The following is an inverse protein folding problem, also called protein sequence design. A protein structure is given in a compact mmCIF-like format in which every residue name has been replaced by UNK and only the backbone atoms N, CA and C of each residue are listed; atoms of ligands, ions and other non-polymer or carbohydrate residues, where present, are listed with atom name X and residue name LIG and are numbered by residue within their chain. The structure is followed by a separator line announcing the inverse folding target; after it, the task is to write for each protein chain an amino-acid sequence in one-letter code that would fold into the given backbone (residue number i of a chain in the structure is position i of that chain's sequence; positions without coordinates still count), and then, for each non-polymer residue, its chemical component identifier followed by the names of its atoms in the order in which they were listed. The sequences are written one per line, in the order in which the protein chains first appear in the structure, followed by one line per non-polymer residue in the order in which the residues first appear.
data_IF_866465343149
#
_entry.id   IF_866465343149
#
_cell.length_a   1.000
_cell.length_b   1.000
_cell.length_c   1.000
_cell.angle_alpha   90.00
_cell.angle_beta   90.00
_cell.angle_gamma   90.00
#
_symmetry.space_group_name_H-M   'P 1'
#
loop_
_entity.id
_entity.type
_entity.pdbx_description
1 polymer ?
#
# COMPACT_ATOMS: atom_id res chain seq x y z
N UNK A 1 -4.36 14.19 -24.47
CA UNK A 1 -3.06 14.41 -23.77
C UNK A 1 -2.64 13.56 -23.51
N UNK A 2 -1.56 12.79 -23.60
CA UNK A 2 -1.31 11.65 -23.22
C UNK A 2 -0.70 11.57 -21.99
N UNK A 3 -1.07 10.76 -20.98
CA UNK A 3 -0.20 10.93 -19.52
C UNK A 3 1.01 10.15 -20.07
N UNK A 4 2.17 10.89 -19.49
CA UNK A 4 3.67 10.59 -19.76
C UNK A 4 3.96 9.46 -19.04
N UNK A 5 3.32 8.24 -18.97
CA UNK A 5 3.59 6.88 -18.15
C UNK A 5 4.99 6.88 -17.63
N UNK A 6 4.67 7.10 -16.20
CA UNK A 6 6.15 7.80 -15.74
C UNK A 6 6.61 6.35 -15.72
N UNK A 7 7.97 6.17 -15.94
CA UNK A 7 8.84 5.05 -15.39
C UNK A 7 9.14 4.30 -14.02
N UNK A 8 8.95 3.04 -14.22
CA UNK A 8 9.16 2.71 -12.84
C UNK A 8 10.55 3.62 -11.82
N UNK A 9 11.32 3.73 -12.79
CA UNK A 9 12.60 4.15 -12.62
C UNK A 9 12.62 5.48 -11.81
N UNK A 10 11.49 6.75 -12.47
CA UNK A 10 11.17 7.71 -11.96
C UNK A 10 10.19 8.11 -11.02
N UNK A 11 9.24 6.85 -11.24
CA UNK A 11 8.56 6.65 -10.08
C UNK A 11 9.28 6.28 -8.56
N UNK A 12 9.89 5.09 -8.65
CA UNK A 12 10.82 4.95 -7.27
C UNK A 12 11.32 5.83 -6.44
N UNK A 13 12.20 6.52 -7.89
CA UNK A 13 12.98 7.89 -7.76
C UNK A 13 12.06 9.28 -6.92
N UNK A 14 11.17 9.47 -7.54
CA UNK A 14 10.31 10.17 -6.53
C UNK A 14 9.57 9.68 -5.06
N UNK A 15 9.71 8.52 -4.97
CA UNK A 15 9.31 7.55 -3.28
C UNK A 15 10.49 7.96 -2.80
N UNK A 16 11.48 7.47 -3.45
CA UNK A 16 12.86 7.63 -2.28
C UNK A 16 12.91 9.09 -2.14
N UNK A 17 12.82 10.16 -2.96
CA UNK A 17 13.11 11.48 -2.61
C UNK A 17 12.18 11.60 -1.18
N UNK A 18 10.99 11.46 -1.54
CA UNK A 18 9.82 11.99 -0.59
C UNK A 18 10.12 11.53 0.62
N UNK A 19 10.46 10.24 1.10
CA UNK A 19 11.11 9.43 2.26
C UNK A 19 12.29 10.12 2.60
N UNK A 20 13.11 10.34 2.12
CA UNK A 20 14.54 10.85 2.38
C UNK A 20 13.61 12.51 3.47
N UNK A 21 12.87 12.94 2.41
CA UNK A 21 12.75 14.29 2.95
C UNK A 21 12.06 14.66 4.28
N UNK A 22 11.07 13.56 3.98
CA UNK A 22 10.19 13.15 5.59
C UNK A 22 11.01 12.87 6.38
N UNK A 23 12.16 11.94 6.34
CA UNK A 23 12.55 11.64 7.62
C UNK A 23 13.61 12.98 7.82
N UNK A 24 14.03 13.65 6.92
CA UNK A 24 14.56 14.72 7.15
C UNK A 24 14.32 15.70 8.01
N UNK A 25 12.99 15.94 7.96
CA UNK A 25 12.26 16.75 8.20
C UNK A 25 11.37 16.76 10.03
N UNK A 26 11.62 15.23 9.92
CA UNK A 26 10.89 14.40 11.43
C UNK A 26 11.85 14.14 11.97
N UNK A 27 13.25 13.78 11.87
CA UNK A 27 14.38 13.07 12.80
C UNK A 27 15.11 13.77 12.20
N UNK A 28 15.63 14.87 11.65
CA UNK A 28 17.06 15.96 11.64
C UNK A 28 17.79 15.12 10.81
N UNK A 29 17.40 13.90 10.07
CA UNK A 29 18.62 12.67 9.66
C UNK A 29 19.48 13.09 8.63
N UNK A 30 20.47 13.32 8.48
CA UNK A 30 21.56 12.99 7.68
C UNK A 30 21.66 12.36 6.60
N UNK A 31 22.24 12.08 5.67
CA UNK A 31 22.48 10.80 4.50
C UNK A 31 23.24 10.05 4.89
N UNK A 32 24.10 10.33 5.83
CA UNK A 32 24.74 9.33 6.81
C UNK A 32 23.93 8.68 8.05
N UNK A 33 23.19 9.14 8.23
CA UNK A 33 22.20 8.55 9.40
C UNK A 33 21.42 7.65 8.55
N UNK A 34 20.66 7.96 7.64
CA UNK A 34 19.83 7.34 6.66
C UNK A 34 20.65 6.20 6.36
N UNK A 35 21.78 6.38 5.92
CA UNK A 35 22.66 4.98 5.31
C UNK A 35 22.98 4.19 6.72
N UNK A 36 23.06 4.86 7.78
CA UNK A 36 23.52 3.43 8.84
C UNK A 36 22.05 2.72 9.72
N UNK A 37 21.20 3.38 9.31
CA UNK A 37 19.71 3.00 9.82
C UNK A 37 19.07 2.60 9.04
N UNK A 38 18.76 2.51 7.96
CA UNK A 38 18.49 1.60 6.60
C UNK A 38 19.26 0.36 6.35
N UNK A 39 20.50 0.15 6.30
CA UNK A 39 21.43 -0.44 6.11
C UNK A 39 21.56 -0.62 4.05
N UNK A 40 20.55 0.54 4.03
CA UNK A 40 21.20 0.92 2.10
C UNK A 40 22.24 1.76 2.05
N UNK A 41 23.53 0.99 1.35
CA UNK A 41 24.64 2.09 1.15
C UNK A 41 24.16 3.46 0.17
N UNK A 42 25.20 4.63 1.05
CA UNK A 42 24.84 5.79 0.11
C UNK A 42 25.15 6.23 -1.35
N UNK A 43 25.62 4.71 -2.19
CA UNK A 43 25.97 4.51 -3.53
C UNK A 43 24.86 3.87 -4.33
N UNK A 44 23.84 2.86 -3.27
CA UNK A 44 22.35 2.57 -3.58
C UNK A 44 21.40 3.54 -3.59
N UNK A 45 21.58 4.51 -2.27
CA UNK A 45 20.73 5.92 -2.38
C UNK A 45 20.62 6.28 -3.72
N UNK A 46 22.08 7.01 -4.07
CA UNK A 46 22.07 7.98 -5.07
C UNK A 46 21.29 7.34 -6.13
N UNK A 47 21.79 5.90 -7.00
CA UNK A 47 21.02 5.37 -7.37
C UNK A 47 20.01 5.00 -8.26
N UNK A 48 19.25 5.12 -6.71
CA UNK A 48 17.80 4.88 -6.72
C UNK A 48 17.27 6.68 -6.80
N UNK A 49 17.69 7.52 -6.58
CA UNK A 49 16.98 9.07 -7.04
C UNK A 49 17.66 9.42 -7.71
N UNK A 50 18.61 8.84 -8.81
CA UNK A 50 18.61 9.12 -9.64
C UNK A 50 17.99 8.49 -10.92
N UNK A 51 16.69 7.24 -10.23
CA UNK A 51 16.36 6.46 -11.55
C UNK A 51 17.19 5.80 -12.55
N UNK A 52 18.20 5.49 -12.26
CA UNK A 52 19.56 5.41 -13.73
C UNK A 52 19.87 3.61 -13.52
N UNK A 53 19.28 3.09 -12.48
CA UNK A 53 19.27 1.51 -11.92
C UNK A 53 19.28 0.57 -13.56
N UNK A 54 20.29 -0.33 -13.41
CA UNK A 54 20.31 -1.10 -14.48
C UNK A 54 19.47 -2.27 -14.20
N UNK A 55 19.72 -2.77 -13.10
CA UNK A 55 19.32 -4.09 -12.34
C UNK A 55 18.14 -3.54 -11.61
N UNK A 56 17.24 -3.82 -11.72
CA UNK A 56 15.91 -3.93 -10.58
C UNK A 56 16.53 -4.01 -8.66
N UNK A 57 16.45 -3.35 -8.51
CA UNK A 57 16.17 -2.78 -7.08
C UNK A 57 15.93 -4.07 -5.65
N UNK A 58 17.12 -4.62 -5.41
CA UNK A 58 16.35 -5.65 -4.53
C UNK A 58 15.60 -5.78 -3.53
N UNK A 59 14.46 -6.33 -3.74
CA UNK A 59 13.34 -5.80 -2.66
C UNK A 59 13.82 -6.14 -1.21
N UNK A 60 15.07 -7.20 -1.25
CA UNK A 60 15.29 -6.77 0.37
C UNK A 60 15.85 -5.54 1.03
N UNK A 61 16.85 -4.97 0.03
CA UNK A 61 16.66 -3.31 0.35
C UNK A 61 15.98 -2.20 0.80
N UNK A 62 15.21 -2.81 -0.57
CA UNK A 62 13.61 -1.87 -0.30
C UNK A 62 12.85 -2.08 0.93
N UNK A 63 12.81 -3.09 1.36
CA UNK A 63 11.96 -3.81 2.95
C UNK A 63 12.77 -2.84 3.72
N UNK A 64 13.94 -3.01 3.75
CA UNK A 64 14.99 -2.61 5.09
C UNK A 64 14.81 -1.13 5.24
N UNK A 65 15.23 -0.23 4.07
CA UNK A 65 14.97 0.74 3.79
C UNK A 65 13.24 1.54 4.06
N UNK A 66 12.43 0.43 3.73
CA UNK A 66 11.04 1.35 4.07
C UNK A 66 10.84 0.76 5.87
N UNK A 67 11.17 -0.36 6.26
CA UNK A 67 11.64 -0.18 7.49
C UNK A 67 11.94 0.70 8.44
N UNK A 68 13.00 0.78 8.40
CA UNK A 68 14.04 1.72 9.06
C UNK A 68 13.41 3.54 8.92
N UNK A 69 12.58 3.56 8.02
CA UNK A 69 12.46 4.92 7.87
C UNK A 69 10.27 4.95 8.67
N UNK A 70 10.10 3.75 8.71
CA UNK A 70 8.65 3.40 9.25
C UNK A 70 7.68 4.13 7.99
N UNK A 71 8.52 3.66 6.78
CA UNK A 71 7.81 4.38 5.32
C UNK A 71 6.44 2.64 4.57
N UNK A 72 5.46 2.64 4.32
CA UNK A 72 4.30 1.31 3.62
C UNK A 72 5.29 1.00 2.78
N UNK A 73 6.26 0.14 2.90
CA UNK A 73 6.55 -1.01 1.62
C UNK A 73 5.87 -0.83 0.42
N UNK A 74 4.36 -1.32 0.20
CA UNK A 74 3.25 -1.40 -0.72
C UNK A 74 3.55 -0.01 -1.90
N UNK A 75 3.82 1.11 -1.11
CA UNK A 75 3.85 2.08 -1.86
C UNK A 75 5.32 2.27 -2.80
N UNK A 76 6.03 1.78 -2.30
CA UNK A 76 7.55 1.40 -2.67
C UNK A 76 7.23 0.42 -3.88
N UNK A 77 6.48 -0.96 -3.87
CA UNK A 77 6.38 -1.83 -4.37
C UNK A 77 5.63 -1.33 -5.76
N UNK A 78 4.52 -0.36 -5.49
CA UNK A 78 3.87 0.27 -6.40
C UNK A 78 4.34 0.76 -7.45
N UNK A 79 5.41 1.95 -6.50
CA UNK A 79 6.47 2.87 -7.56
C UNK A 79 7.56 1.87 -8.35
N UNK A 80 8.17 0.80 -7.95
CA UNK A 80 8.96 0.12 -8.36
C UNK A 80 7.87 -0.76 -10.07
N UNK A 81 6.50 -0.74 -10.17
CA UNK A 81 5.66 -1.93 -10.46
C UNK A 81 5.35 -2.97 -10.62
N UNK A 82 6.32 -3.95 -9.17
CA UNK A 82 5.70 -4.70 -8.95
C UNK A 82 4.34 -5.07 -8.71
N UNK A 83 3.73 -6.35 -9.14
CA UNK A 83 2.65 -6.75 -8.79
C UNK A 83 2.73 -7.40 -7.70
N UNK A 84 1.64 -6.30 -6.43
CA UNK A 84 1.73 -7.11 -4.74
C UNK A 84 1.63 -8.30 -5.15
N UNK A 85 2.10 -9.13 -4.42
CA UNK A 85 2.13 -10.29 -3.94
C UNK A 85 1.44 -10.34 -2.62
N UNK A 86 0.64 -9.12 -1.85
CA UNK A 86 0.16 -9.31 -1.18
C UNK A 86 -1.42 -8.73 -1.63
N UNK A 87 -2.50 -9.42 -1.11
CA UNK A 87 -3.46 -9.12 -1.89
C UNK A 87 -4.22 -7.49 -0.93
N UNK A 88 -3.35 -6.30 -2.14
CA UNK A 88 -4.60 -5.29 -2.06
C UNK A 88 -5.23 -5.67 -3.55
N UNK A 89 -6.45 -6.11 -3.26
CA UNK A 89 -7.29 -6.15 -4.24
C UNK A 89 -6.60 -5.23 -5.42
N UNK A 90 -6.12 -5.78 -6.44
CA UNK A 90 -7.04 -5.32 -8.10
C UNK A 90 -8.53 -5.33 -7.64
N UNK A 91 -8.77 -3.84 -7.50
CA UNK A 91 -10.14 -3.34 -7.46
C UNK A 91 -10.42 -3.92 -8.90
N UNK A 92 -10.86 -4.69 -9.07
CA UNK A 92 -11.39 -5.09 -10.49
C UNK A 92 -12.51 -3.99 -10.13
N UNK A 93 -12.51 -2.75 -11.61
CA UNK A 93 -13.81 -2.08 -11.76
C UNK A 93 -15.48 -2.71 -11.18
N UNK A 94 -15.27 -4.07 -11.45
CA UNK A 94 -16.77 -4.81 -11.45
C UNK A 94 -16.95 -4.32 -9.55
N UNK A 95 -15.94 -4.41 -8.83
CA UNK A 95 -16.48 -4.67 -7.27
C UNK A 95 -16.70 -3.53 -6.60
N UNK A 96 -16.75 -2.01 -7.31
CA UNK A 96 -17.05 -1.15 -6.92
C UNK A 96 -18.30 -1.16 -6.16
N UNK A 97 -19.56 -1.75 -6.90
CA UNK A 97 -20.84 -1.83 -6.28
C UNK A 97 -20.99 -2.94 -5.15
N UNK A 98 -20.14 -3.73 -4.89
CA UNK A 98 -19.91 -4.49 -3.59
C UNK A 98 -19.69 -3.68 -2.28
N UNK A 99 -18.61 -3.35 -3.01
CA UNK A 99 -17.53 -2.25 -2.03
C UNK A 99 -18.79 -0.72 -1.17
N UNK A 100 -19.35 -0.55 -2.43
CA UNK A 100 -20.20 0.91 -1.96
C UNK A 100 -21.46 0.28 -0.76
N UNK A 101 -21.94 -1.26 -1.12
CA UNK A 101 -22.76 -2.31 -0.15
C UNK A 101 -22.98 -2.04 0.78
N UNK A 102 -21.00 -2.74 0.83
CA UNK A 102 -20.46 -3.19 2.01
C UNK A 102 -20.31 -1.96 3.09
N UNK A 103 -19.80 -0.66 2.93
CA UNK A 103 -19.59 0.72 3.40
C UNK A 103 -21.27 0.92 3.95
N UNK A 104 -21.78 0.85 2.80
CA UNK A 104 -23.18 1.69 3.62
C UNK A 104 -23.64 0.63 4.51
N UNK A 105 -23.46 -0.94 4.71
CA UNK A 105 -23.69 -1.68 5.83
C UNK A 105 -23.03 -1.72 7.30
N UNK A 106 -21.45 -1.08 6.94
CA UNK A 106 -20.82 -0.84 8.12
C UNK A 106 -21.23 0.33 8.78
N UNK A 107 -21.59 1.56 7.67
CA UNK A 107 -22.05 2.89 8.34
C UNK A 107 -23.27 2.49 9.25
N UNK A 108 -24.27 2.07 8.66
CA UNK A 108 -25.42 1.55 9.25
C UNK A 108 -25.33 0.99 11.08
N UNK A 109 -24.32 -0.31 10.71
CA UNK A 109 -24.03 -0.78 12.52
C UNK A 109 -23.21 0.13 13.38
N UNK A 110 -22.65 1.45 12.25
CA UNK A 110 -21.94 2.29 13.53
C UNK A 110 -23.33 3.41 13.78
N UNK A 111 -23.56 3.78 13.52
CA UNK A 111 -25.25 4.68 13.56
C UNK A 111 -25.69 4.45 14.85
N UNK A 112 -25.61 4.88 15.73
CA UNK A 112 -26.09 5.07 17.60
C UNK A 112 -27.79 4.98 17.28
N UNK A 113 -28.66 5.33 16.19
CA UNK A 113 -29.45 6.26 16.07
C UNK A 113 -30.54 4.62 15.81
N UNK A 114 -29.48 3.99 14.41
CA UNK A 114 -30.38 2.62 14.17
C UNK A 114 -30.46 1.65 15.81
N UNK A 115 -31.66 1.11 15.45
CA UNK A 115 -32.04 0.11 16.64
C UNK A 115 -31.30 -1.52 16.62
N UNK A 116 -31.12 -1.81 17.84
CA UNK A 116 -29.85 -2.85 17.85
C UNK A 116 -30.47 -3.97 17.59
N UNK A 117 -31.80 -4.12 17.28
CA UNK A 117 -32.41 -5.20 16.52
C UNK A 117 -31.91 -5.52 15.21
N UNK A 118 -32.28 -4.11 14.56
CA UNK A 118 -31.75 -4.11 13.39
C UNK A 118 -30.37 -4.64 12.79
N UNK A 119 -29.58 -3.73 13.98
CA UNK A 119 -27.98 -4.43 13.58
C UNK A 119 -28.21 -5.59 13.91
N UNK A 120 -28.39 -6.37 15.05
CA UNK A 120 -28.44 -8.09 15.15
C UNK A 120 -29.03 -8.70 14.06
N UNK A 121 -30.04 -8.37 13.13
CA UNK A 121 -30.38 -8.73 12.12
C UNK A 121 -29.62 -8.62 10.98
N UNK A 122 -28.66 -7.72 10.98
CA UNK A 122 -27.36 -7.40 10.19
C UNK A 122 -26.74 -8.13 10.24
N UNK A 123 -26.16 -8.27 11.54
CA UNK A 123 -24.62 -9.51 11.79
C UNK A 123 -24.83 -10.87 11.55
N UNK A 124 -26.48 -10.88 11.97
CA UNK A 124 -26.92 -12.19 11.66
C UNK A 124 -26.93 -13.10 10.20
N UNK A 125 -27.36 -11.68 9.24
CA UNK A 125 -27.30 -12.16 8.17
C UNK A 125 -26.18 -12.35 7.01
N UNK A 126 -25.04 -11.52 8.00
CA UNK A 126 -23.41 -11.41 7.01
C UNK A 126 -23.04 -13.06 7.70
N UNK A 127 -23.32 -13.62 9.29
CA UNK A 127 -22.61 -14.50 9.79
C UNK A 127 -22.90 -15.52 8.51
N UNK A 128 -24.26 -15.71 8.86
CA UNK A 128 -25.39 -16.74 7.57
C UNK A 128 -24.04 -17.22 6.26
N UNK A 129 -24.17 -15.61 5.83
CA UNK A 129 -23.47 -15.32 4.27
C UNK A 129 -22.40 -16.26 4.64
N UNK A 130 -21.51 -15.42 5.24
CA UNK A 130 -20.02 -15.98 5.57
C UNK A 130 -19.57 -17.67 5.83
N UNK A 131 -20.64 -18.18 6.94
CA UNK A 131 -20.81 -19.54 7.06
C UNK A 131 -21.26 -20.36 5.49
N UNK A 132 -21.84 -19.98 4.57
CA UNK A 132 -22.29 -20.69 3.58
C UNK A 132 -20.67 -21.10 2.58
N UNK A 133 -20.84 -22.19 2.57
CA UNK A 133 -19.66 -23.12 1.40
C UNK A 133 -19.71 -22.38 0.23
N UNK A 134 -18.68 -21.71 -0.12
CA UNK A 134 -19.39 -21.51 -1.51
C UNK A 134 -19.17 -22.91 -2.64
N UNK A 135 -20.48 -22.80 -2.96
CA UNK A 135 -20.99 -23.75 -3.91
C UNK A 135 -19.96 -23.62 -5.07
N UNK A 136 -19.10 -24.31 -5.24
CA UNK A 136 -18.19 -24.50 -6.58
C UNK A 136 -19.70 -24.98 -7.86
N UNK A 137 -19.72 -24.17 -8.75
CA UNK A 137 -20.65 -24.51 -9.76
C UNK A 137 -19.68 -25.41 -10.65
N UNK A 138 -20.30 -26.67 -10.92
CA UNK A 138 -19.74 -27.53 -12.05
C UNK A 138 -20.35 -26.96 -12.89
#
# INVERSE_FOLDING_TARGET
MGSAEVSPQMAFARFVRRAIDDAREQHGWTVTDLAAHTGVGRSTVFRWLAGDWQDYPELAKVRGFCAALDVPVAAAFRALGVPDAAPTASRRVDDAPVEADVRIILDRLADPTVAAEEKHQIRDMLRYLAQRPARRAG
#
